data_IF_213749479239
#
_entry.id   IF_213749479239
#
_cell.length_a   1.000
_cell.length_b   1.000
_cell.length_c   1.000
_cell.angle_alpha   90.00
_cell.angle_beta   90.00
_cell.angle_gamma   90.00
#
_symmetry.space_group_name_H-M   'P 1'
#
loop_
_entity.id
_entity.type
_entity.pdbx_description
1 polymer ?
#
# COMPACT_ATOMS: atom_id res chain seq x y z
N UNK A 1 38.48 -57.75 27.93
CA UNK A 1 37.68 -56.73 28.82
C UNK A 1 38.00 -55.47 28.81
N UNK A 2 36.59 -54.65 29.08
CA UNK A 2 36.25 -53.10 28.48
C UNK A 2 35.79 -53.19 27.08
N UNK A 3 35.16 -52.05 26.44
CA UNK A 3 34.06 -52.04 27.27
C UNK A 3 32.90 -51.78 26.04
N UNK A 4 31.67 -51.38 26.44
CA UNK A 4 30.60 -50.08 26.30
C UNK A 4 30.17 -49.70 24.91
N UNK A 5 28.92 -50.38 24.33
CA UNK A 5 27.72 -50.17 23.80
C UNK A 5 27.40 -48.90 23.64
N UNK A 6 27.77 -47.68 22.93
CA UNK A 6 26.83 -46.84 22.17
C UNK A 6 25.65 -46.86 21.41
N UNK A 7 24.75 -47.22 22.32
CA UNK A 7 23.44 -46.61 21.54
C UNK A 7 23.46 -45.47 21.31
N UNK A 8 23.53 -45.10 19.82
CA UNK A 8 22.86 -43.99 18.91
C UNK A 8 21.65 -43.61 18.75
N UNK A 9 20.39 -43.74 19.12
CA UNK A 9 19.43 -43.30 18.54
C UNK A 9 19.41 -41.92 17.75
N UNK A 10 18.98 -42.14 16.68
CA UNK A 10 18.65 -41.25 15.39
C UNK A 10 17.94 -39.86 16.22
N UNK A 11 18.60 -38.88 16.00
CA UNK A 11 18.03 -37.56 16.09
C UNK A 11 16.85 -37.54 15.63
N UNK A 12 15.26 -37.36 16.12
CA UNK A 12 14.00 -37.31 14.94
C UNK A 12 14.37 -35.47 14.62
N UNK A 13 14.60 -34.77 13.70
CA UNK A 13 14.20 -33.92 12.87
C UNK A 13 12.92 -33.28 12.88
N UNK A 14 12.47 -32.53 13.79
CA UNK A 14 10.98 -32.28 13.47
C UNK A 14 10.76 -30.90 12.55
N UNK A 15 10.54 -32.04 11.37
CA UNK A 15 10.05 -30.94 10.27
C UNK A 15 8.83 -30.28 10.97
N UNK A 16 8.52 -29.39 10.79
CA UNK A 16 7.08 -28.68 11.12
C UNK A 16 6.67 -29.05 9.89
N UNK A 17 6.02 -29.96 9.36
CA UNK A 17 4.55 -30.05 8.23
C UNK A 17 3.69 -28.99 8.80
N UNK A 18 3.41 -28.20 7.94
CA UNK A 18 2.45 -27.36 8.22
C UNK A 18 1.42 -27.95 7.68
N UNK A 19 0.40 -28.59 8.30
CA UNK A 19 -0.93 -28.94 7.84
C UNK A 19 -1.98 -27.85 7.35
N UNK A 20 -1.85 -27.88 5.51
CA UNK A 20 -2.65 -27.47 5.29
C UNK A 20 -3.94 -27.56 5.87
N UNK A 21 -5.39 -27.22 5.90
CA UNK A 21 -6.40 -27.25 6.38
C UNK A 21 -6.82 -27.81 7.74
N UNK A 22 -6.62 -26.94 8.43
CA UNK A 22 -7.42 -26.57 10.16
C UNK A 22 -8.36 -26.10 9.92
N UNK A 23 -9.18 -26.13 9.61
CA UNK A 23 -10.99 -25.65 9.75
C UNK A 23 -11.42 -24.16 9.50
N UNK A 24 -11.43 -23.76 8.21
CA UNK A 24 -12.50 -22.63 7.80
C UNK A 24 -12.95 -22.99 6.28
N UNK A 25 -13.19 -24.01 5.75
CA UNK A 25 -14.40 -24.22 4.56
C UNK A 25 -15.45 -23.60 5.11
N UNK A 26 -15.85 -23.30 5.57
CA UNK A 26 -17.73 -22.99 5.94
C UNK A 26 -17.76 -21.53 4.57
N UNK A 27 -18.45 -22.12 3.59
CA UNK A 27 -19.01 -21.07 2.66
C UNK A 27 -20.02 -20.47 3.89
N UNK A 28 -19.43 -19.51 4.25
CA UNK A 28 -20.50 -18.20 4.90
C UNK A 28 -21.31 -17.62 4.48
N UNK A 29 -22.05 -17.99 4.74
CA UNK A 29 -23.35 -17.06 2.92
C UNK A 29 -23.37 -15.46 3.75
N UNK A 30 -23.10 -15.10 2.36
CA UNK A 30 -22.68 -13.02 2.84
C UNK A 30 -24.32 -13.15 3.14
N UNK A 31 -24.35 -12.32 4.23
CA UNK A 31 -25.57 -12.00 4.68
C UNK A 31 -25.50 -10.61 3.91
N UNK A 32 -26.20 -9.88 3.11
CA UNK A 32 -26.52 -9.12 2.57
C UNK A 32 -26.82 -7.80 3.55
N UNK A 33 -26.12 -6.76 3.44
CA UNK A 33 -26.37 -5.65 4.46
C UNK A 33 -25.58 -5.61 5.42
N UNK A 34 -24.08 -6.16 5.63
CA UNK A 34 -23.23 -6.08 6.78
C UNK A 34 -21.90 -5.77 6.18
N UNK A 35 -20.96 -5.27 7.03
CA UNK A 35 -19.55 -4.86 6.47
C UNK A 35 -18.56 -6.36 6.93
N UNK A 36 -18.24 -6.95 5.79
CA UNK A 36 -17.17 -7.98 6.00
C UNK A 36 -16.11 -7.44 6.70
N UNK A 37 -15.77 -7.99 8.08
CA UNK A 37 -14.97 -7.20 8.32
C UNK A 37 -13.58 -8.25 8.14
N UNK A 38 -12.72 -7.99 7.09
CA UNK A 38 -11.30 -8.42 6.71
C UNK A 38 -10.02 -8.58 7.55
N UNK A 39 -9.00 -9.49 7.34
CA UNK A 39 -7.66 -9.67 8.07
C UNK A 39 -6.93 -9.26 7.11
N UNK A 40 -5.99 -8.43 7.55
CA UNK A 40 -4.90 -7.96 6.53
C UNK A 40 -3.82 -9.06 6.40
N UNK A 41 -2.96 -9.33 4.91
CA UNK A 41 -2.24 -10.56 4.96
C UNK A 41 -1.11 -9.78 5.67
N UNK A 42 0.02 -10.64 5.78
CA UNK A 42 0.88 -10.85 7.04
C UNK A 42 2.34 -9.89 6.34
N UNK A 43 2.52 -8.94 6.62
CA UNK A 43 3.86 -7.82 5.94
C UNK A 43 5.01 -9.01 5.62
N UNK A 44 5.41 -8.86 4.34
CA UNK A 44 6.86 -9.31 4.27
C UNK A 44 7.89 -8.45 4.80
N UNK A 45 8.93 -9.16 5.49
CA UNK A 45 10.05 -8.43 5.63
C UNK A 45 10.77 -7.11 4.96
N UNK A 46 10.76 -7.75 3.76
CA UNK A 46 11.47 -7.37 2.44
C UNK A 46 9.77 -6.93 1.77
N UNK A 47 10.11 -5.58 1.47
CA UNK A 47 8.96 -5.44 0.87
C UNK A 47 9.26 -4.20 -0.38
N UNK A 48 9.17 -4.73 -1.94
CA UNK A 48 9.28 -4.17 -3.13
C UNK A 48 8.40 -2.44 -3.08
N UNK A 49 9.11 -1.68 -3.61
CA UNK A 49 8.59 -0.44 -3.33
C UNK A 49 8.62 0.13 -4.57
N UNK A 50 7.77 0.87 -4.87
CA UNK A 50 7.80 2.13 -6.03
C UNK A 50 7.92 3.62 -5.32
N UNK A 51 9.41 4.62 -5.72
CA UNK A 51 9.09 5.65 -5.07
C UNK A 51 8.65 6.69 -6.06
N UNK A 52 8.41 7.60 -5.55
CA UNK A 52 7.80 8.99 -6.27
C UNK A 52 8.36 10.37 -5.35
N UNK A 53 7.85 11.58 -5.95
CA UNK A 53 8.14 12.78 -5.65
C UNK A 53 6.82 13.77 -5.93
N UNK A 54 6.52 14.25 -4.77
CA UNK A 54 5.44 15.39 -5.28
C UNK A 54 5.81 16.80 -4.48
N UNK A 55 5.48 17.92 -5.08
CA UNK A 55 5.65 18.86 -4.30
C UNK A 55 3.47 19.55 -3.84
N UNK A 56 4.09 19.97 -2.39
CA UNK A 56 2.75 20.05 -1.21
C UNK A 56 3.59 21.87 -0.65
N UNK A 57 2.86 22.53 -1.09
CA UNK A 57 2.89 23.86 -0.62
C UNK A 57 3.94 24.21 -0.65
N UNK A 58 5.01 23.82 -1.76
CA UNK A 58 6.44 24.23 -2.37
C UNK A 58 7.17 23.98 -1.73
N UNK A 59 6.59 22.72 -0.86
CA UNK A 59 7.88 21.66 -0.60
C UNK A 59 8.21 20.22 -1.03
N UNK A 60 9.04 19.77 -1.47
CA UNK A 60 9.10 18.49 -1.83
C UNK A 60 8.69 17.30 -1.09
N UNK A 61 7.85 16.12 -1.63
CA UNK A 61 8.05 15.43 -0.37
C UNK A 61 8.50 13.75 -1.24
N UNK A 62 8.93 13.02 -0.80
CA UNK A 62 9.18 12.00 -0.98
C UNK A 62 7.54 11.22 -0.86
N UNK A 63 7.22 9.68 -1.24
CA UNK A 63 6.19 9.01 -1.42
C UNK A 63 6.85 7.65 -1.87
N UNK A 64 6.42 6.61 -0.48
CA UNK A 64 7.06 5.54 -1.05
C UNK A 64 5.57 4.29 -0.96
N UNK A 65 5.40 3.96 -2.48
CA UNK A 65 4.28 2.83 -2.11
C UNK A 65 4.65 1.11 -2.53
N UNK A 66 4.34 0.57 -1.10
CA UNK A 66 4.82 -0.62 -0.63
C UNK A 66 3.88 -1.35 -2.03
N UNK A 67 4.23 -2.37 -2.49
CA UNK A 67 4.16 -3.43 -3.50
C UNK A 67 3.64 -4.65 -2.60
N UNK A 68 2.52 -5.63 -2.21
CA UNK A 68 2.86 -7.45 -2.36
C UNK A 68 2.57 -7.84 -2.92
N UNK A 69 3.32 -8.77 -3.20
CA UNK A 69 4.16 -9.69 -4.03
C UNK A 69 4.29 -9.06 -5.93
N UNK A 70 4.46 -7.86 -5.96
CA UNK A 70 4.85 -7.06 -6.84
C UNK A 70 4.16 -6.47 -7.66
N UNK A 71 2.80 -6.74 -7.20
CA UNK A 71 1.31 -6.09 -8.03
C UNK A 71 0.37 -5.03 -6.99
N UNK A 72 -0.05 -5.53 -5.59
CA UNK A 72 -0.68 -4.87 -5.38
C UNK A 72 -0.41 -3.65 -3.84
N UNK A 73 -0.98 -2.49 -4.13
CA UNK A 73 -0.80 -1.32 -3.02
C UNK A 73 -0.86 -2.02 -1.61
N UNK A 74 0.21 -1.92 -0.86
CA UNK A 74 0.10 -2.76 0.27
C UNK A 74 0.04 -1.38 1.54
N UNK A 75 0.83 -0.57 1.13
CA UNK A 75 1.36 0.32 2.35
C UNK A 75 2.16 1.49 1.64
N UNK A 76 1.75 3.22 2.17
CA UNK A 76 2.44 4.02 2.25
C UNK A 76 3.23 4.54 2.79
N UNK A 77 4.07 5.01 2.71
CA UNK A 77 5.42 5.91 3.33
C UNK A 77 5.06 7.09 2.47
N UNK A 78 5.29 8.11 3.36
CA UNK A 78 5.94 9.87 3.08
C UNK A 78 6.81 10.25 3.92
N UNK A 79 7.46 11.74 3.40
CA UNK A 79 7.56 12.26 3.80
C UNK A 79 8.36 13.52 3.29
N UNK A 80 9.11 14.75 4.21
CA UNK A 80 9.87 16.06 3.45
C UNK A 80 10.80 15.10 2.65
N UNK A 81 11.26 15.38 1.64
CA UNK A 81 12.39 14.93 0.60
C UNK A 81 13.59 15.83 0.85
N UNK A 82 14.41 15.04 1.90
CA UNK A 82 15.69 15.87 1.89
C UNK A 82 17.32 15.35 1.16
N UNK A 83 16.67 13.35 1.29
CA UNK A 83 18.24 13.02 1.29
C UNK A 83 17.55 11.72 -0.33
N UNK A 84 16.37 11.51 -0.75
CA UNK A 84 16.13 10.57 -1.28
C UNK A 84 16.15 11.11 -2.84
N UNK A 85 17.30 10.67 -3.37
CA UNK A 85 17.28 10.74 -4.96
C UNK A 85 16.02 11.10 -5.80
N UNK A 86 16.35 11.52 -6.86
CA UNK A 86 14.57 11.55 -7.84
C UNK A 86 14.50 10.58 -8.87
N UNK A 87 16.28 10.48 -9.16
CA UNK A 87 16.16 9.28 -10.05
C UNK A 87 15.60 8.01 -9.38
N UNK A 88 15.55 7.40 -8.21
CA UNK A 88 15.24 6.72 -8.18
C UNK A 88 13.95 5.86 -7.90
N UNK A 89 13.81 5.38 -8.73
CA UNK A 89 12.00 4.56 -9.20
C UNK A 89 11.72 3.62 -8.22
N UNK A 90 12.71 2.79 -8.02
CA UNK A 90 12.39 1.08 -7.17
C UNK A 90 13.50 1.21 -6.05
N UNK A 91 12.82 0.52 -4.83
CA UNK A 91 13.45 0.10 -4.06
C UNK A 91 12.82 -1.06 -2.91
N UNK A 92 13.46 -1.22 -1.98
CA UNK A 92 13.08 -2.08 -1.01
C UNK A 92 13.05 -1.47 0.66
N UNK A 93 11.25 -1.49 1.06
CA UNK A 93 11.39 -1.32 2.61
C UNK A 93 11.39 -2.45 3.28
N UNK A 94 12.66 -2.37 3.81
CA UNK A 94 12.59 -3.04 4.80
C UNK A 94 12.18 -2.82 5.94
N UNK A 95 11.74 -3.77 7.16
CA UNK A 95 11.09 -3.65 8.98
C UNK A 95 12.42 -4.14 9.05
N UNK A 96 12.48 -3.08 10.18
CA UNK A 96 13.72 -3.55 11.15
C UNK A 96 13.40 -3.38 12.40
N UNK A 97 12.45 -2.92 12.86
CA UNK A 97 11.54 -2.97 14.08
C UNK A 97 10.14 -2.16 14.32
N UNK A 98 9.46 -2.20 15.07
CA UNK A 98 7.76 -1.95 14.96
C UNK A 98 8.31 -0.05 14.90
N UNK A 99 7.73 0.55 14.20
CA UNK A 99 8.25 2.13 13.94
C UNK A 99 9.21 2.31 13.02
N UNK A 100 10.08 1.46 12.92
CA UNK A 100 11.62 1.55 12.26
C UNK A 100 11.39 1.18 10.95
N UNK A 101 11.66 1.98 9.94
CA UNK A 101 11.53 1.38 8.28
C UNK A 101 12.72 1.60 7.54
N UNK A 102 13.91 1.08 7.14
CA UNK A 102 14.78 1.52 6.11
C UNK A 102 14.60 1.31 4.87
N UNK A 103 15.33 2.17 4.04
CA UNK A 103 15.18 2.21 2.21
C UNK A 103 16.26 1.46 1.68
N UNK A 104 16.43 0.30 1.39
CA UNK A 104 17.29 -0.76 0.51
C UNK A 104 17.18 -0.22 -0.82
N UNK A 105 18.31 -0.23 -1.48
CA UNK A 105 18.34 -0.49 -2.98
C UNK A 105 17.23 -1.51 -3.46
N UNK A 106 16.89 -1.66 -4.86
CA UNK A 106 16.01 -2.91 -5.49
C UNK A 106 16.86 -3.57 -5.38
N UNK A 107 17.95 -3.59 -6.28
CA UNK A 107 18.93 -5.06 -6.85
C UNK A 107 20.30 -5.52 -5.61
N UNK A 108 20.22 -4.73 -4.34
CA UNK A 108 20.67 -5.00 -3.40
C UNK A 108 20.74 -4.84 -2.21
N UNK A 109 19.49 -5.62 -1.08
CA UNK A 109 18.96 -5.64 -0.30
C UNK A 109 19.17 -5.30 1.04
N UNK A 110 21.11 -5.26 0.96
CA UNK A 110 21.80 -5.38 2.01
C UNK A 110 22.61 -3.76 1.77
N UNK A 111 22.53 -3.25 1.10
CA UNK A 111 22.93 -1.71 0.97
C UNK A 111 21.90 -1.10 1.45
N UNK A 112 21.74 -0.24 2.31
CA UNK A 112 20.45 0.70 2.95
C UNK A 112 21.42 1.98 2.80
N UNK A 113 20.05 2.58 2.03
CA UNK A 113 19.93 3.70 1.50
C UNK A 113 19.84 4.69 2.23
N UNK A 114 18.33 4.37 2.81
CA UNK A 114 18.45 5.49 4.37
C UNK A 114 17.49 4.45 5.35
N UNK A 115 18.67 4.84 6.71
CA UNK A 115 18.29 4.05 7.90
C UNK A 115 16.85 3.87 8.52
N UNK A 116 16.10 5.20 8.40
CA UNK A 116 14.87 5.69 8.89
C UNK A 116 13.92 6.49 8.34
N UNK A 117 13.03 5.77 7.48
CA UNK A 117 12.18 6.85 6.42
C UNK A 117 10.91 7.44 7.64
N UNK A 118 10.89 6.57 8.20
CA UNK A 118 9.67 7.08 9.71
C UNK A 118 9.56 8.34 10.55
N UNK A 119 11.17 9.02 10.02
CA UNK A 119 11.16 10.03 10.84
C UNK A 119 10.81 11.55 10.02
N UNK A 120 10.76 11.42 8.49
CA UNK A 120 10.52 12.57 7.89
C UNK A 120 9.20 12.90 7.69
N UNK A 121 8.01 12.54 8.64
CA UNK A 121 6.89 12.77 7.99
C UNK A 121 5.67 13.51 9.77
N UNK A 122 5.25 14.38 9.15
CA UNK A 122 4.25 15.53 10.41
C UNK A 122 3.52 14.52 10.87
N UNK A 123 2.93 14.47 12.07
CA UNK A 123 2.15 13.76 13.24
C UNK A 123 0.76 13.99 11.87
N UNK A 124 0.67 14.94 11.44
CA UNK A 124 -1.14 14.68 10.94
C UNK A 124 -1.10 13.66 9.47
N UNK A 125 0.44 14.04 8.73
CA UNK A 125 0.36 13.13 7.90
C UNK A 125 1.19 11.81 7.91
N UNK A 126 1.63 11.27 9.31
CA UNK A 126 1.55 9.89 9.69
C UNK A 126 0.04 9.54 9.91
N UNK A 127 -1.19 10.33 10.86
CA UNK A 127 -2.05 9.44 10.62
C UNK A 127 -2.93 9.35 9.14
N UNK A 128 -2.66 10.32 7.68
CA UNK A 128 -3.37 10.21 7.09
C UNK A 128 -2.38 8.76 5.90
N UNK A 129 -0.87 8.69 6.31
CA UNK A 129 -0.69 7.48 5.74
C UNK A 129 -0.65 6.02 6.03
N UNK A 130 -0.83 6.54 7.77
CA UNK A 130 -1.48 4.99 8.53
C UNK A 130 -2.67 4.43 8.10
N UNK A 131 -3.79 5.54 7.91
CA UNK A 131 -5.12 4.91 7.44
C UNK A 131 -5.24 4.64 6.47
N UNK A 132 -4.95 5.34 5.47
CA UNK A 132 -4.78 4.84 3.87
C UNK A 132 -3.41 3.68 4.02
N UNK A 133 -2.79 3.01 4.52
CA UNK A 133 -2.27 2.09 4.58
C UNK A 133 -3.02 1.06 5.25
N UNK A 134 -3.45 1.09 6.23
CA UNK A 134 -4.59 0.40 6.96
C UNK A 134 -5.86 0.07 5.74
N UNK A 135 -5.94 0.81 5.17
CA UNK A 135 -7.51 0.55 4.01
C UNK A 135 -7.02 -0.41 2.71
N UNK A 136 -5.87 -0.02 2.37
CA UNK A 136 -4.77 -0.75 1.47
C UNK A 136 -4.85 -2.33 1.65
N UNK A 137 -3.92 -2.38 2.83
CA UNK A 137 -3.67 -4.37 3.21
C UNK A 137 -5.13 -4.48 3.82
N UNK A 138 -6.03 -3.88 4.37
CA UNK A 138 -8.07 -4.56 4.23
C UNK A 138 -7.92 -4.75 2.83
N UNK A 139 -8.16 -4.46 1.97
CA UNK A 139 -8.69 -5.06 0.71
C UNK A 139 -9.50 -3.72 0.53
N UNK A 140 -9.72 -2.64 1.05
CA UNK A 140 -10.21 -1.70 0.47
C UNK A 140 -9.79 -1.21 -1.03
N UNK A 141 -10.76 -1.02 -1.86
CA UNK A 141 -10.78 -0.55 -3.49
C UNK A 141 -10.25 0.70 -3.08
N UNK A 142 -8.56 1.19 -3.85
CA UNK A 142 -7.47 2.30 -4.34
C UNK A 142 -8.62 3.01 -4.62
N UNK A 143 -9.65 3.15 -5.61
CA UNK A 143 -11.00 3.70 -6.20
C UNK A 143 -11.40 4.69 -5.29
N UNK A 144 -12.19 3.65 -4.57
CA UNK A 144 -12.41 4.33 -3.37
C UNK A 144 -11.26 4.99 -2.19
N UNK A 145 -10.68 4.68 -1.69
CA UNK A 145 -9.63 5.23 -1.00
C UNK A 145 -9.10 6.70 -1.94
N UNK A 146 -8.86 6.52 -3.12
CA UNK A 146 -8.50 7.37 -4.06
C UNK A 146 -9.67 8.81 -3.65
N UNK A 147 -10.75 8.31 -3.94
CA UNK A 147 -12.31 9.20 -3.82
C UNK A 147 -12.35 9.83 -2.84
N UNK A 148 -11.89 9.01 -1.50
CA UNK A 148 -12.12 9.98 0.31
C UNK A 148 -11.05 11.13 0.08
N UNK A 149 -9.67 10.59 -0.26
CA UNK A 149 -8.57 12.24 0.02
C UNK A 149 -8.92 12.78 -1.37
N UNK A 150 -10.00 12.86 -2.44
CA UNK A 150 -9.73 13.91 -2.93
C UNK A 150 -10.88 14.56 -2.72
N UNK A 151 -11.84 14.44 -1.83
CA UNK A 151 -13.39 14.86 -0.85
C UNK A 151 -12.37 16.04 0.07
N UNK A 152 -11.28 15.38 0.15
CA UNK A 152 -10.86 16.27 1.64
C UNK A 152 -10.48 17.55 1.04
N UNK A 153 -10.99 18.77 2.08
CA UNK A 153 -10.89 19.90 2.13
C UNK A 153 -9.72 20.76 2.15
N UNK A 154 -9.33 21.44 1.33
CA UNK A 154 -8.02 22.11 1.32
C UNK A 154 -7.29 22.00 -0.47
N UNK A 155 -6.39 22.92 -0.31
CA UNK A 155 -5.80 23.06 -1.82
C UNK A 155 -5.50 22.25 -2.26
N UNK A 156 -5.11 22.35 -3.79
CA UNK A 156 -4.43 21.26 -4.95
C UNK A 156 -3.44 20.94 -4.68
N UNK A 157 -2.49 21.44 -4.18
CA UNK A 157 -1.65 21.18 -3.64
C UNK A 157 -1.37 20.80 -1.67
N UNK A 158 -2.39 20.54 -1.18
CA UNK A 158 -2.48 19.87 -0.43
C UNK A 158 -2.04 18.37 -0.16
N UNK A 159 -1.68 17.34 0.97
CA UNK A 159 -0.83 16.36 1.19
C UNK A 159 -1.65 15.11 0.83
N UNK A 160 -2.85 15.16 1.39
CA UNK A 160 -4.05 14.04 0.89
C UNK A 160 -4.35 14.11 -0.82
N UNK A 161 -3.91 15.06 -1.47
CA UNK A 161 -4.27 15.89 -2.94
C UNK A 161 -2.94 15.56 -3.36
N UNK A 162 -2.27 14.86 -3.07
CA UNK A 162 -0.62 14.79 -3.64
C UNK A 162 -0.72 13.27 -3.47
N UNK A 163 -1.36 12.70 -2.33
CA UNK A 163 -1.36 11.13 -2.26
C UNK A 163 -2.29 10.65 -3.08
N UNK A 164 -3.58 10.68 -3.25
CA UNK A 164 -4.42 10.75 -4.16
C UNK A 164 -3.59 10.47 -6.00
N UNK A 165 -3.02 11.87 -6.27
CA UNK A 165 -2.20 11.79 -7.54
C UNK A 165 -1.50 10.22 -7.73
N UNK A 166 -0.87 9.85 -6.69
CA UNK A 166 0.15 8.81 -6.87
C UNK A 166 -1.09 7.52 -6.74
N UNK A 167 -2.04 7.26 -5.84
CA UNK A 167 -2.45 5.94 -5.73
C UNK A 167 -3.56 5.93 -6.91
N UNK A 168 -3.84 6.97 -7.62
CA UNK A 168 -4.36 7.33 -9.12
C UNK A 168 -3.62 6.09 -9.86
N UNK A 169 -2.62 6.24 -10.03
CA UNK A 169 -1.37 5.15 -10.89
C UNK A 169 -1.96 3.60 -10.93
N UNK A 170 -2.19 3.20 -9.21
CA UNK A 170 -2.77 2.01 -9.37
C UNK A 170 -4.38 1.50 -9.79
N UNK A 171 -5.21 2.35 -10.14
CA UNK A 171 -6.57 2.25 -10.72
C UNK A 171 -6.51 1.81 -11.96
N UNK A 172 -7.22 0.70 -12.51
CA UNK A 172 -7.43 0.43 -13.86
C UNK A 172 -7.91 1.57 -14.69
N UNK A 173 -7.82 1.61 -15.64
CA UNK A 173 -8.25 2.91 -16.44
C UNK A 173 -9.99 2.07 -16.83
N UNK A 174 -10.84 3.16 -17.29
CA UNK A 174 -11.89 2.47 -17.28
C UNK A 174 -12.83 2.17 -16.35
N UNK A 175 -11.85 1.82 -14.72
CA UNK A 175 -13.09 1.83 -13.96
C UNK A 175 -14.26 3.11 -13.69
N UNK A 176 -15.06 1.89 -12.72
CA UNK A 176 -15.84 2.68 -12.18
C UNK A 176 -16.03 3.61 -10.88
N UNK A 177 -16.33 5.07 -10.91
CA UNK A 177 -16.35 6.00 -10.09
C UNK A 177 -17.70 5.76 -9.58
N UNK A 178 -17.20 5.18 -7.84
CA UNK A 178 -17.98 4.81 -6.81
C UNK A 178 -18.78 6.18 -6.23
N UNK A 179 -20.06 6.03 -5.94
CA UNK A 179 -20.77 7.11 -5.13
C UNK A 179 -20.65 8.35 -5.70
N UNK A 180 -20.44 8.85 -7.37
CA UNK A 180 -20.54 9.90 -8.04
C UNK A 180 -21.39 9.56 -9.08
N UNK A 181 -22.70 10.09 -9.83
CA UNK A 181 -23.15 10.64 -11.26
C UNK A 181 -22.59 11.56 -12.08
N UNK A 182 -22.50 11.46 -13.08
CA UNK A 182 -22.58 13.04 -14.00
C UNK A 182 -23.02 13.89 -14.12
N UNK A 183 -22.71 15.16 -13.56
CA UNK A 183 -23.39 16.16 -12.91
C UNK A 183 -24.47 16.67 -14.09
N UNK A 184 -24.27 16.30 -15.32
CA UNK A 184 -24.72 17.37 -16.59
C UNK A 184 -25.46 15.99 -17.05
N UNK A 185 -25.73 14.99 -17.13
CA UNK A 185 -26.21 13.81 -17.77
C UNK A 185 -27.11 12.63 -16.41
N UNK A 186 -26.26 12.71 -15.29
CA UNK A 186 -26.98 11.88 -14.43
C UNK A 186 -26.45 10.16 -14.78
N UNK A 187 -25.59 10.06 -15.95
CA UNK A 187 -25.06 8.77 -16.32
C UNK A 187 -23.60 8.55 -15.67
N UNK A 188 -23.39 7.14 -15.51
CA UNK A 188 -22.03 6.19 -14.68
C UNK A 188 -20.70 7.23 -15.66
N UNK A 189 -19.91 7.50 -14.16
CA UNK A 189 -18.62 7.89 -14.82
C UNK A 189 -17.56 7.14 -14.65
N UNK A 190 -16.54 7.42 -15.45
CA UNK A 190 -15.16 6.48 -15.23
C UNK A 190 -14.09 7.01 -14.75
N UNK A 191 -12.94 6.13 -14.41
CA UNK A 191 -11.63 6.79 -14.63
C UNK A 191 -11.31 6.40 -15.51
N UNK A 192 -10.35 7.59 -16.43
CA UNK A 192 -9.68 7.94 -17.23
C UNK A 192 -8.57 8.50 -17.33
N UNK A 193 -7.42 8.21 -17.66
CA UNK A 193 -5.90 8.94 -17.58
C UNK A 193 -5.91 10.19 -16.17
N UNK A 194 -5.79 9.34 -15.25
CA UNK A 194 -6.22 9.73 -13.89
C UNK A 194 -7.43 11.15 -13.43
N UNK A 195 -8.32 11.21 -14.76
CA UNK A 195 -9.67 12.18 -14.52
C UNK A 195 -10.86 11.40 -14.41
N UNK A 196 -12.19 11.64 -14.10
CA UNK A 196 -13.02 11.67 -13.88
C UNK A 196 -13.57 11.99 -15.22
N UNK A 197 -14.12 11.10 -16.29
CA UNK A 197 -14.98 11.21 -17.17
C UNK A 197 -16.30 10.65 -17.59
N UNK A 198 -17.16 11.20 -18.36
CA UNK A 198 -18.24 10.87 -18.59
C UNK A 198 -18.49 10.80 -20.12
N UNK A 199 -18.64 9.48 -20.37
CA UNK A 199 -18.58 8.69 -22.16
C UNK A 199 -20.12 9.38 -22.68
N UNK A 200 -21.16 9.24 -21.91
CA UNK A 200 -22.37 9.59 -22.27
C UNK A 200 -22.76 11.34 -22.80
N UNK A 201 -21.74 12.44 -22.26
CA UNK A 201 -22.11 14.11 -22.46
C UNK A 201 -21.13 14.46 -23.05
N UNK A 202 -19.55 13.96 -22.59
CA UNK A 202 -18.24 14.24 -22.55
C UNK A 202 -17.54 14.90 -21.35
N UNK A 203 -18.78 15.36 -20.35
CA UNK A 203 -18.31 15.49 -19.15
C UNK A 203 -16.73 15.16 -18.66
N UNK A 204 -15.92 15.82 -18.05
CA UNK A 204 -14.28 15.94 -17.62
C UNK A 204 -14.12 16.05 -16.27
N UNK A 205 -13.66 15.75 -15.52
CA UNK A 205 -12.89 16.40 -13.88
C UNK A 205 -11.12 15.86 -13.77
N UNK A 206 -10.60 16.91 -13.90
CA UNK A 206 -9.11 16.46 -13.38
C UNK A 206 -8.49 17.06 -11.86
N UNK A 207 -7.84 16.51 -11.25
CA UNK A 207 -7.23 16.85 -10.04
C UNK A 207 -5.60 16.61 -9.76
#
# INVERSE_FOLDING_TARGET
GYPSTIDKRPRIMRITVYRKNSRAGVLVDKKKGCIEKTSAPKRPKLMPCEVFHTSVKGEIYFVLVGLLDNRDPYEIFAGKNGQISRSLKNAIIKKIKRGKYSLCDANEPSSVLHEDISKYISEDQEAITRLVSSNLRHGCDVSFIVHQLEKTQGDLQSFSKAISRILKKYIEEGSRVHGEECPECNSQLIRQSGCIQCNNCGHSKCL
#
